data_IF_623577133549
#
_entry.id   IF_623577133549
#
_cell.length_a   1.000
_cell.length_b   1.000
_cell.length_c   1.000
_cell.angle_alpha   90.00
_cell.angle_beta   90.00
_cell.angle_gamma   90.00
#
_symmetry.space_group_name_H-M   'P 1'
#
loop_
_entity.id
_entity.type
_entity.pdbx_description
1 polymer ?
#
# COMPACT_ATOMS: atom_id res chain seq x y z
N UNK A 1 -48.40 3.33 -43.37
CA UNK A 1 -49.93 3.35 -43.60
C UNK A 1 -50.66 2.17 -44.61
N UNK A 2 -50.61 0.98 -44.10
CA UNK A 2 -51.20 0.19 -45.73
C UNK A 2 -52.24 -0.39 -45.70
N UNK A 3 -53.11 -0.77 -46.21
CA UNK A 3 -54.51 -1.27 -46.53
C UNK A 3 -54.35 -2.49 -46.37
N UNK A 4 -55.37 -3.75 -46.14
CA UNK A 4 -55.43 -4.86 -46.00
C UNK A 4 -54.59 -5.60 -47.33
N UNK A 5 -54.57 -4.92 -48.64
CA UNK A 5 -53.94 -5.83 -49.68
C UNK A 5 -52.29 -5.54 -49.44
N UNK A 6 -51.58 -4.75 -48.72
CA UNK A 6 -50.09 -4.20 -48.25
C UNK A 6 -49.87 -2.98 -49.07
N UNK A 7 -51.22 -1.84 -50.01
CA UNK A 7 -50.42 -0.53 -50.66
C UNK A 7 -50.92 0.65 -49.49
N UNK A 8 -49.83 1.32 -49.48
CA UNK A 8 -49.76 2.53 -49.03
C UNK A 8 -51.12 3.46 -49.25
N UNK A 9 -51.62 4.08 -47.85
CA UNK A 9 -52.81 4.77 -48.32
C UNK A 9 -52.20 6.40 -47.77
N UNK A 10 -52.64 7.36 -49.04
CA UNK A 10 -52.44 8.11 -48.87
C UNK A 10 -53.53 9.63 -47.84
N UNK A 11 -53.07 10.70 -47.59
CA UNK A 11 -54.54 11.55 -47.01
C UNK A 11 -54.21 11.21 -45.31
N UNK A 12 -53.76 9.87 -44.81
CA UNK A 12 -54.53 9.83 -43.68
C UNK A 12 -53.24 10.49 -42.47
N UNK A 13 -53.80 11.43 -41.39
CA UNK A 13 -53.43 11.86 -40.74
C UNK A 13 -52.70 11.49 -39.44
N UNK A 14 -51.45 11.58 -39.20
CA UNK A 14 -50.65 10.69 -38.11
C UNK A 14 -50.08 11.67 -37.36
N UNK A 15 -50.68 11.71 -35.98
CA UNK A 15 -50.64 12.83 -34.54
C UNK A 15 -49.31 11.99 -34.17
N UNK A 16 -48.79 13.11 -33.51
CA UNK A 16 -46.97 12.62 -32.64
C UNK A 16 -47.29 13.56 -31.48
N UNK A 17 -46.90 12.59 -30.61
CA UNK A 17 -47.12 13.20 -29.13
C UNK A 17 -45.22 12.28 -27.73
N UNK A 18 -44.96 13.32 -27.45
CA UNK A 18 -43.92 13.18 -26.66
C UNK A 18 -44.62 12.76 -25.24
N UNK A 19 -44.46 11.60 -24.84
CA UNK A 19 -44.98 11.22 -23.48
C UNK A 19 -44.44 10.89 -22.54
N UNK A 20 -42.72 11.06 -22.67
CA UNK A 20 -42.10 11.10 -21.32
C UNK A 20 -40.58 11.69 -21.88
N UNK A 21 -39.96 12.49 -21.04
CA UNK A 21 -38.91 13.27 -20.87
C UNK A 21 -38.63 14.71 -21.81
N UNK A 22 -40.18 15.21 -22.09
CA UNK A 22 -40.08 16.61 -22.32
C UNK A 22 -39.85 17.06 -23.46
N UNK A 23 -39.51 16.76 -24.50
CA UNK A 23 -38.48 17.31 -25.34
C UNK A 23 -39.88 17.93 -26.60
N UNK A 24 -39.35 17.70 -28.15
CA UNK A 24 -40.48 18.19 -29.11
C UNK A 24 -40.35 17.43 -30.21
N UNK A 25 -41.86 17.38 -30.70
CA UNK A 25 -41.70 16.49 -32.05
C UNK A 25 -42.30 17.68 -33.05
N UNK A 26 -41.48 17.41 -34.53
CA UNK A 26 -41.90 18.68 -35.62
C UNK A 26 -42.17 17.75 -36.57
N UNK A 27 -43.23 18.28 -37.77
CA UNK A 27 -44.61 18.47 -37.25
C UNK A 27 -45.26 17.09 -35.79
N UNK A 28 -46.17 17.96 -35.16
CA UNK A 28 -46.79 17.13 -34.44
C UNK A 28 -47.99 16.33 -35.03
N UNK A 29 -48.70 16.99 -36.10
CA UNK A 29 -49.31 16.58 -36.75
C UNK A 29 -49.14 15.77 -38.10
N UNK A 30 -47.60 15.50 -37.92
CA UNK A 30 -46.93 14.28 -39.16
C UNK A 30 -47.29 14.57 -40.41
N UNK A 31 -48.07 15.51 -41.19
CA UNK A 31 -48.39 15.56 -42.21
C UNK A 31 -49.80 14.57 -42.88
N UNK A 32 -49.83 14.62 -43.35
CA UNK A 32 -51.01 13.32 -44.12
C UNK A 32 -49.96 12.48 -44.90
N UNK A 33 -50.68 11.18 -44.91
CA UNK A 33 -49.83 9.97 -45.25
C UNK A 33 -49.07 10.16 -46.80
N UNK A 34 -47.85 10.33 -47.13
CA UNK A 34 -47.55 10.28 -48.61
C UNK A 34 -48.29 8.91 -49.53
N UNK A 35 -48.13 9.10 -50.82
CA UNK A 35 -48.50 7.65 -51.60
C UNK A 35 -48.34 6.60 -51.35
N UNK A 36 -47.16 6.33 -50.75
CA UNK A 36 -46.52 5.27 -50.12
C UNK A 36 -47.22 4.17 -48.77
N UNK A 37 -48.31 5.15 -48.47
CA UNK A 37 -48.91 5.27 -46.88
C UNK A 37 -47.44 5.80 -45.71
N UNK A 38 -46.53 6.37 -45.95
CA UNK A 38 -45.01 7.03 -45.23
C UNK A 38 -45.72 8.69 -44.30
N UNK A 39 -45.65 8.66 -43.19
CA UNK A 39 -45.60 9.65 -42.81
C UNK A 39 -44.22 9.90 -41.82
N UNK A 40 -43.58 11.13 -41.70
CA UNK A 40 -42.59 11.64 -40.89
C UNK A 40 -42.66 12.72 -39.96
N UNK A 41 -41.68 12.43 -39.02
CA UNK A 41 -41.85 13.70 -37.60
C UNK A 41 -40.19 13.54 -37.61
N UNK A 42 -39.47 14.92 -36.79
CA UNK A 42 -38.95 15.23 -36.38
C UNK A 42 -38.68 14.93 -34.74
N UNK A 43 -38.19 13.92 -33.88
CA UNK A 43 -38.00 14.21 -32.59
C UNK A 43 -36.85 14.43 -31.91
N UNK A 44 -37.34 15.77 -31.35
CA UNK A 44 -36.02 16.46 -30.26
C UNK A 44 -36.02 15.36 -28.58
N UNK A 45 -35.29 14.89 -28.42
CA UNK A 45 -35.60 14.47 -27.11
C UNK A 45 -35.03 15.95 -25.95
N UNK A 46 -35.78 15.75 -24.61
CA UNK A 46 -35.40 16.74 -23.73
C UNK A 46 -34.09 16.77 -23.45
N UNK A 47 -34.20 17.52 -22.40
CA UNK A 47 -32.77 17.85 -21.45
C UNK A 47 -32.62 16.23 -20.45
N UNK A 48 -33.30 15.77 -20.03
CA UNK A 48 -33.13 15.00 -18.94
C UNK A 48 -32.44 13.54 -19.67
N UNK A 49 -31.55 13.10 -19.06
CA UNK A 49 -30.74 11.70 -19.25
C UNK A 49 -31.76 10.56 -19.06
N UNK A 50 -31.49 9.69 -19.73
CA UNK A 50 -32.10 7.99 -19.79
C UNK A 50 -33.12 8.30 -21.05
N UNK A 51 -33.96 6.77 -20.45
CA UNK A 51 -35.19 6.87 -21.67
C UNK A 51 -36.01 7.50 -21.83
N UNK A 52 -36.64 8.13 -22.88
CA UNK A 52 -37.55 8.97 -23.36
C UNK A 52 -38.07 8.49 -24.27
N UNK A 53 -39.86 8.73 -24.51
CA UNK A 53 -41.01 8.11 -25.24
C UNK A 53 -41.56 9.03 -25.82
N UNK A 54 -41.81 8.55 -26.88
CA UNK A 54 -42.66 9.34 -28.22
C UNK A 54 -44.27 8.34 -28.74
N UNK A 55 -45.13 8.90 -29.08
CA UNK A 55 -46.18 8.12 -29.87
C UNK A 55 -46.54 8.89 -31.23
N UNK A 56 -46.70 7.50 -31.79
CA UNK A 56 -47.60 8.34 -32.74
C UNK A 56 -49.15 7.28 -33.20
N UNK A 57 -50.39 7.56 -33.39
CA UNK A 57 -51.59 7.77 -33.84
C UNK A 57 -52.02 8.18 -34.95
N UNK A 58 -52.73 6.80 -35.14
CA UNK A 58 -54.02 7.67 -36.05
C UNK A 58 -55.51 6.94 -35.51
N UNK A 59 -56.28 7.65 -36.01
CA UNK A 59 -57.58 7.60 -35.10
C UNK A 59 -57.71 6.40 -35.69
N UNK A 60 -58.92 5.67 -34.67
CA UNK A 60 -59.10 3.97 -34.85
C UNK A 60 -58.21 2.78 -34.73
N UNK A 61 -56.85 3.71 -34.83
CA UNK A 61 -55.98 2.14 -34.83
C UNK A 61 -55.03 2.57 -33.28
N UNK A 62 -54.61 1.33 -32.72
CA UNK A 62 -53.99 1.47 -31.10
C UNK A 62 -52.16 2.30 -32.03
N UNK A 63 -52.13 3.29 -31.05
CA UNK A 63 -50.58 3.79 -31.33
C UNK A 63 -49.70 3.26 -30.70
N UNK A 64 -48.18 3.75 -31.76
CA UNK A 64 -47.56 3.05 -31.99
C UNK A 64 -46.43 3.87 -30.98
N UNK A 65 -45.45 3.60 -30.29
CA UNK A 65 -44.71 3.80 -29.33
C UNK A 65 -43.19 3.59 -30.15
N UNK A 66 -42.58 4.99 -29.49
CA UNK A 66 -40.66 4.82 -29.64
C UNK A 66 -40.23 5.32 -28.75
N UNK A 67 -39.17 4.68 -28.39
CA UNK A 67 -37.97 5.04 -27.27
C UNK A 67 -36.95 5.32 -27.68
N UNK A 68 -36.30 6.34 -26.74
CA UNK A 68 -34.99 6.70 -27.23
C UNK A 68 -33.84 7.30 -26.28
N UNK A 69 -33.00 6.78 -25.71
CA UNK A 69 -32.13 7.22 -24.63
C UNK A 69 -30.92 8.65 -24.59
N UNK A 70 -31.85 9.70 -24.10
CA UNK A 70 -30.97 10.59 -23.86
C UNK A 70 -29.79 10.50 -23.15
N UNK A 71 -28.60 10.64 -23.42
CA UNK A 71 -27.69 11.07 -22.82
C UNK A 71 -26.97 12.12 -22.41
N UNK A 72 -26.71 12.36 -20.98
CA UNK A 72 -26.05 13.31 -20.04
C UNK A 72 -25.46 13.81 -21.81
N UNK A 73 -25.17 15.40 -21.46
CA UNK A 73 -23.83 16.18 -22.14
C UNK A 73 -22.86 16.41 -21.55
N UNK A 74 -22.20 16.75 -22.51
CA UNK A 74 -20.61 16.97 -21.54
C UNK A 74 -20.50 17.60 -20.13
N UNK A 75 -19.46 17.07 -19.23
CA UNK A 75 -19.51 17.25 -17.82
C UNK A 75 -19.31 19.08 -17.82
N UNK A 76 -20.14 19.69 -17.00
CA UNK A 76 -19.99 21.32 -16.91
C UNK A 76 -19.61 21.59 -15.01
N UNK A 77 -20.19 20.88 -14.26
CA UNK A 77 -20.29 20.58 -13.08
C UNK A 77 -18.89 19.31 -12.63
N UNK A 78 -18.61 20.02 -11.24
CA UNK A 78 -17.43 18.96 -10.50
C UNK A 78 -17.92 19.39 -8.99
N UNK A 79 -17.86 18.19 -8.71
CA UNK A 79 -18.32 18.69 -7.05
C UNK A 79 -17.59 17.30 -6.26
N UNK A 80 -16.70 17.58 -5.32
CA UNK A 80 -15.73 16.77 -4.32
C UNK A 80 -16.15 16.88 -3.19
N UNK A 81 -16.67 15.66 -2.25
CA UNK A 81 -17.26 15.16 -1.34
C UNK A 81 -16.52 14.79 -0.18
N UNK A 82 -16.44 14.70 1.43
CA UNK A 82 -16.52 16.38 1.86
C UNK A 82 -15.80 17.51 1.22
N UNK A 83 -17.01 18.46 0.52
CA UNK A 83 -16.47 20.04 0.12
C UNK A 83 -15.69 20.99 0.73
N UNK A 84 -15.51 20.72 2.27
CA UNK A 84 -14.51 21.46 2.84
C UNK A 84 -14.42 20.91 4.26
N UNK A 85 -13.74 21.10 5.29
CA UNK A 85 -13.16 20.36 6.61
C UNK A 85 -11.91 19.65 6.75
N UNK A 86 -11.00 20.49 7.63
CA UNK A 86 -9.75 19.78 7.92
C UNK A 86 -9.98 18.24 8.26
N UNK A 87 -9.76 17.29 7.43
CA UNK A 87 -9.86 15.68 8.01
C UNK A 87 -8.22 15.71 8.67
N UNK A 88 -8.18 14.90 9.43
CA UNK A 88 -7.02 13.91 10.35
C UNK A 88 -6.95 12.89 10.04
N UNK A 89 -5.59 12.32 9.46
CA UNK A 89 -4.99 11.15 9.55
C UNK A 89 -3.60 10.83 10.47
N UNK A 90 -3.33 9.90 10.36
CA UNK A 90 -1.50 9.70 11.02
C UNK A 90 -0.93 9.80 9.84
N UNK A 91 0.54 9.86 9.90
CA UNK A 91 1.38 9.68 9.16
C UNK A 91 1.06 8.29 8.29
N UNK A 92 1.53 8.05 7.15
CA UNK A 92 1.10 6.89 6.45
C UNK A 92 -0.25 6.55 6.61
N UNK A 93 -1.03 6.92 7.15
CA UNK A 93 -2.78 6.15 6.92
C UNK A 93 -3.23 6.83 6.32
N UNK A 94 -4.68 6.32 6.39
CA UNK A 94 -5.81 6.75 5.48
C UNK A 94 -6.07 7.67 6.35
N UNK A 95 -7.06 8.78 5.09
CA UNK A 95 -8.02 9.17 6.02
C UNK A 95 -9.01 8.30 6.10
N UNK A 96 -10.24 8.91 6.62
CA UNK A 96 -11.22 7.65 7.40
C UNK A 96 -12.37 7.49 6.66
N UNK A 97 -13.01 8.99 5.90
CA UNK A 97 -13.78 9.27 4.84
C UNK A 97 -12.70 9.10 3.34
N UNK A 98 -13.85 8.33 2.75
CA UNK A 98 -13.46 8.10 0.90
C UNK A 98 -13.55 10.17 0.81
N UNK A 99 -12.96 10.01 -0.90
CA UNK A 99 -13.72 11.46 -1.38
C UNK A 99 -14.43 10.56 -2.11
N UNK A 100 -15.34 11.27 -2.57
CA UNK A 100 -16.31 10.97 -3.55
C UNK A 100 -16.21 12.40 -4.34
N UNK A 101 -16.33 11.85 -5.43
CA UNK A 101 -16.60 12.86 -6.50
C UNK A 101 -17.60 13.11 -7.26
N UNK A 102 -18.81 13.75 -7.50
CA UNK A 102 -19.76 13.88 -8.36
C UNK A 102 -19.62 14.89 -9.68
N UNK A 103 -19.84 14.50 -10.93
CA UNK A 103 -19.88 15.04 -12.05
C UNK A 103 -21.33 15.20 -12.69
N UNK A 104 -21.73 16.32 -13.32
CA UNK A 104 -22.94 16.59 -13.87
C UNK A 104 -22.85 17.47 -15.20
N UNK A 105 -23.64 17.19 -16.12
CA UNK A 105 -24.10 18.17 -17.06
C UNK A 105 -24.22 19.56 -16.84
N UNK A 106 -24.90 19.94 -17.63
CA UNK A 106 -25.37 21.90 -17.67
C UNK A 106 -27.42 21.31 -17.09
N UNK A 107 -27.41 20.25 -17.20
CA UNK A 107 -28.53 20.18 -16.84
C UNK A 107 -28.52 19.09 -15.62
N UNK A 108 -27.49 19.20 -15.08
CA UNK A 108 -28.27 18.27 -13.97
C UNK A 108 -27.90 16.97 -14.05
N UNK A 109 -27.39 16.46 -14.98
CA UNK A 109 -27.38 15.10 -15.42
C UNK A 109 -26.33 14.07 -15.15
N UNK A 110 -26.28 13.17 -14.22
CA UNK A 110 -25.51 12.32 -14.03
C UNK A 110 -24.21 11.89 -14.97
N UNK A 111 -23.12 12.24 -15.03
CA UNK A 111 -21.91 12.19 -16.52
C UNK A 111 -21.45 10.26 -15.96
N UNK A 112 -22.02 9.54 -16.81
CA UNK A 112 -21.15 7.87 -16.33
C UNK A 112 -20.09 7.95 -17.48
N UNK A 113 -19.25 7.15 -17.03
CA UNK A 113 -17.94 6.42 -17.84
C UNK A 113 -17.02 7.79 -17.96
N UNK A 114 -16.88 8.45 -17.26
CA UNK A 114 -15.74 9.68 -17.51
C UNK A 114 -14.76 10.03 -16.71
N UNK A 115 -13.34 10.27 -17.04
CA UNK A 115 -12.19 9.71 -16.57
C UNK A 115 -11.91 10.58 -15.41
N UNK A 116 -11.34 10.28 -14.03
CA UNK A 116 -10.68 11.02 -13.16
C UNK A 116 -9.23 11.07 -13.32
N UNK A 117 -9.07 12.04 -13.11
CA UNK A 117 -7.26 12.13 -12.63
C UNK A 117 -7.53 12.98 -11.10
N UNK A 118 -6.45 12.27 -10.44
CA UNK A 118 -6.24 12.72 -8.99
C UNK A 118 -4.92 12.26 -8.68
N UNK A 119 -4.29 13.56 -8.07
CA UNK A 119 -2.75 14.19 -8.14
C UNK A 119 -2.78 14.27 -6.47
N UNK A 120 -1.80 13.94 -6.04
CA UNK A 120 -1.30 14.57 -4.86
C UNK A 120 -0.64 15.68 -5.14
N UNK A 121 -0.68 16.82 -4.75
CA UNK A 121 0.02 17.82 -4.97
C UNK A 121 1.38 18.18 -3.74
N UNK A 122 1.18 17.61 -2.65
CA UNK A 122 1.46 18.08 -1.22
C UNK A 122 1.60 16.91 0.04
N UNK A 123 2.71 16.81 0.59
CA UNK A 123 2.57 15.93 1.67
C UNK A 123 3.25 14.39 1.57
N UNK A 124 2.89 13.85 -0.06
CA UNK A 124 3.97 12.71 0.00
C UNK A 124 3.13 11.79 -0.03
N UNK A 125 1.65 11.39 0.33
CA UNK A 125 0.59 10.37 0.05
C UNK A 125 0.21 10.02 -0.99
N UNK A 126 -0.70 8.92 -1.12
CA UNK A 126 -1.20 8.26 -2.10
C UNK A 126 -3.01 8.26 -2.53
N UNK A 127 -3.06 7.74 -3.21
CA UNK A 127 -4.66 7.55 -3.27
C UNK A 127 -4.64 6.05 -4.01
N UNK A 128 -6.15 5.35 -3.60
CA UNK A 128 -6.67 3.99 -4.52
C UNK A 128 -6.65 4.63 -5.85
N UNK A 129 -6.79 3.54 -6.87
CA UNK A 129 -7.24 4.03 -8.06
C UNK A 129 -8.46 4.12 -8.20
N UNK A 130 -9.04 5.24 -9.19
CA UNK A 130 -10.20 5.90 -9.80
C UNK A 130 -10.01 5.97 -10.98
N UNK A 131 -10.75 4.96 -12.12
CA UNK A 131 -10.46 4.94 -13.42
C UNK A 131 -12.05 6.15 -13.80
N UNK A 132 -13.41 5.21 -13.33
CA UNK A 132 -14.08 6.54 -13.94
C UNK A 132 -15.23 6.59 -13.30
N UNK A 133 -16.22 7.47 -14.05
CA UNK A 133 -17.54 7.67 -13.09
C UNK A 133 -18.52 6.84 -13.35
N UNK A 134 -19.27 6.63 -11.91
CA UNK A 134 -20.38 5.62 -12.37
C UNK A 134 -22.05 6.08 -13.14
N UNK A 135 -22.48 4.98 -13.11
CA UNK A 135 -24.35 5.76 -14.01
C UNK A 135 -24.86 7.15 -13.04
N UNK A 136 -24.38 6.57 -11.70
CA UNK A 136 -24.71 8.14 -10.96
C UNK A 136 -23.77 9.48 -10.86
N UNK A 137 -22.71 9.14 -12.11
CA UNK A 137 -21.70 10.47 -12.46
C UNK A 137 -20.77 10.41 -11.19
N UNK A 138 -20.73 9.62 -10.54
CA UNK A 138 -20.14 9.61 -9.10
C UNK A 138 -18.70 8.63 -8.95
N UNK A 139 -17.68 8.90 -8.34
CA UNK A 139 -16.31 8.16 -8.62
C UNK A 139 -16.02 8.20 -6.74
N UNK A 140 -15.01 7.31 -6.62
CA UNK A 140 -14.66 7.39 -4.99
C UNK A 140 -13.24 6.40 -4.84
N UNK A 141 -12.40 7.14 -4.17
CA UNK A 141 -11.55 6.68 -3.74
C UNK A 141 -11.08 7.20 -1.68
N UNK A 142 -10.15 6.37 -1.37
CA UNK A 142 -9.31 6.51 -0.42
C UNK A 142 -8.02 7.01 -0.85
N UNK A 143 -7.67 8.26 0.42
CA UNK A 143 -6.48 9.32 0.28
C UNK A 143 -5.85 9.14 1.59
N UNK A 144 -4.67 8.64 1.47
CA UNK A 144 -3.51 8.19 2.82
C UNK A 144 -2.48 9.37 2.68
N UNK A 145 -2.06 9.78 3.56
CA UNK A 145 -1.18 10.78 4.13
C UNK A 145 0.58 10.01 3.86
N UNK A 146 1.40 11.16 3.48
CA UNK A 146 2.83 10.34 3.48
C UNK A 146 3.08 9.69 4.89
N UNK A 147 4.82 9.28 4.87
CA UNK A 147 5.08 9.08 6.33
C UNK A 147 5.73 9.57 7.11
N UNK A 148 5.74 11.64 6.85
CA UNK A 148 5.92 12.09 7.94
C UNK A 148 7.22 12.67 7.93
N UNK A 149 8.22 13.19 8.69
CA UNK A 149 6.97 14.02 9.45
C UNK A 149 6.94 15.70 9.13
N UNK A 150 7.35 15.82 7.87
CA UNK A 150 6.69 17.21 7.57
C UNK A 150 6.22 17.37 5.64
N UNK A 151 5.30 17.97 5.68
CA UNK A 151 4.44 19.02 5.83
C UNK A 151 3.18 18.04 6.68
N UNK A 152 2.64 18.34 7.91
CA UNK A 152 1.26 18.17 8.10
C UNK A 152 0.44 18.20 7.32
N UNK A 153 0.46 18.90 6.51
CA UNK A 153 -0.89 19.43 5.62
C UNK A 153 -0.18 18.28 4.25
N UNK A 154 -1.39 17.84 3.60
CA UNK A 154 -1.62 17.08 2.91
C UNK A 154 -2.78 17.94 1.38
N UNK A 155 -2.01 17.67 0.29
CA UNK A 155 -3.01 18.02 -0.54
C UNK A 155 -3.07 17.40 -1.86
N UNK A 156 -4.66 17.25 -2.41
CA UNK A 156 -5.19 16.46 -3.44
C UNK A 156 -5.59 17.72 -4.46
N UNK A 157 -5.24 17.13 -5.66
CA UNK A 157 -6.37 17.60 -6.50
C UNK A 157 -6.68 16.59 -7.89
N UNK A 158 -7.95 17.39 -7.58
CA UNK A 158 -9.33 15.98 -8.59
C UNK A 158 -9.22 17.04 -9.52
N UNK A 159 -9.26 16.46 -11.18
CA UNK A 159 -9.50 17.03 -12.36
C UNK A 159 -10.42 16.09 -13.31
N UNK A 160 -11.42 16.32 -13.96
CA UNK A 160 -12.75 15.86 -14.84
C UNK A 160 -12.65 16.32 -16.48
N UNK A 161 -11.37 15.88 -17.34
CA UNK A 161 -10.81 15.37 -18.32
C UNK A 161 -9.52 16.53 -18.61
N UNK A 162 -9.12 17.37 -19.78
CA UNK A 162 -7.80 17.75 -19.69
C UNK A 162 -7.24 19.10 -19.47
N UNK A 163 -8.39 19.81 -18.65
CA UNK A 163 -8.42 21.40 -18.41
C UNK A 163 -8.88 21.59 -16.97
N UNK A 164 -8.44 22.78 -16.37
CA UNK A 164 -9.07 23.48 -15.25
C UNK A 164 -10.35 23.64 -15.28
N UNK A 165 -10.87 23.72 -15.67
CA UNK A 165 -12.63 24.06 -15.51
C UNK A 165 -13.26 23.15 -14.50
N UNK A 166 -12.66 21.97 -14.48
CA UNK A 166 -13.76 20.91 -14.10
C UNK A 166 -12.20 20.48 -12.86
N UNK A 167 -12.09 21.11 -12.07
CA UNK A 167 -11.19 20.56 -10.94
C UNK A 167 -11.61 21.34 -9.61
N UNK A 168 -11.28 19.82 -8.18
CA UNK A 168 -11.40 20.68 -7.00
C UNK A 168 -10.17 19.96 -6.17
N UNK A 169 -9.50 20.82 -5.30
CA UNK A 169 -9.08 20.19 -4.29
C UNK A 169 -9.28 19.99 -2.73
N UNK A 170 -8.39 19.17 -1.87
CA UNK A 170 -8.52 18.32 -1.15
C UNK A 170 -7.55 18.64 -0.40
N UNK A 171 -7.71 19.07 1.11
CA UNK A 171 -6.90 19.94 2.24
C UNK A 171 -7.21 19.04 3.63
N UNK A 172 -6.07 17.85 3.54
CA UNK A 172 -5.95 16.93 5.22
C UNK A 172 -4.70 17.84 5.56
N UNK A 173 -4.69 17.44 7.07
CA UNK A 173 -3.61 17.12 8.04
C UNK A 173 -3.37 15.89 8.25
N UNK A 174 -2.06 15.53 8.36
CA UNK A 174 -1.51 14.34 8.99
C UNK A 174 -0.41 14.70 10.57
N UNK A 175 -1.14 13.98 11.67
CA UNK A 175 -0.08 14.02 12.51
C UNK A 175 0.61 12.40 13.24
N UNK A 176 1.78 12.61 13.92
CA UNK A 176 2.13 11.26 14.26
C UNK A 176 1.59 10.55 15.20
N UNK A 177 1.53 9.62 15.35
CA UNK A 177 0.88 8.36 15.69
C UNK A 177 0.92 8.70 17.34
N UNK A 178 0.73 8.64 18.20
CA UNK A 178 0.63 8.11 19.30
C UNK A 178 1.26 7.28 19.86
N UNK A 179 2.62 7.53 20.80
CA UNK A 179 2.90 5.91 21.37
C UNK A 179 2.29 5.46 22.12
N UNK A 180 2.55 3.85 21.21
CA UNK A 180 1.46 2.62 22.16
C UNK A 180 -0.02 2.56 21.52
N UNK A 181 0.02 3.79 20.28
CA UNK A 181 -1.20 3.49 19.53
C UNK A 181 -0.72 2.34 18.02
N UNK A 182 -2.18 1.48 18.38
CA UNK A 182 -2.34 0.33 17.06
C UNK A 182 -3.21 0.60 16.17
N UNK A 183 -2.86 0.97 14.96
CA UNK A 183 -3.06 1.25 13.19
C UNK A 183 -3.54 -0.04 12.96
N UNK A 184 -4.92 -0.44 12.43
CA UNK A 184 -5.08 -1.00 11.63
C UNK A 184 -5.46 -1.08 9.92
N UNK A 185 -4.53 -1.06 9.38
CA UNK A 185 -4.77 -1.27 8.02
C UNK A 185 -5.99 -1.70 7.20
N UNK A 186 -6.06 -1.44 5.57
CA UNK A 186 -7.63 -1.96 5.26
C UNK A 186 -7.84 -3.38 5.35
N UNK A 187 -8.72 -3.76 5.76
CA UNK A 187 -9.02 -5.05 6.60
C UNK A 187 -8.16 -5.69 6.65
N UNK A 188 -7.25 -4.97 7.87
CA UNK A 188 -6.30 -5.51 8.69
C UNK A 188 -5.81 -6.49 8.58
N UNK A 189 -5.00 -5.38 7.46
CA UNK A 189 -3.83 -6.64 6.76
C UNK A 189 -2.36 -6.45 7.02
N UNK A 190 -2.50 -5.23 7.28
CA UNK A 190 -1.26 -4.57 7.94
C UNK A 190 -1.86 -3.93 9.34
N UNK A 191 -0.85 -4.21 10.14
CA UNK A 191 -0.70 -3.49 11.66
C UNK A 191 0.41 -2.83 12.08
N UNK A 192 0.27 -1.33 12.57
CA UNK A 192 1.38 -0.89 13.25
C UNK A 192 0.98 -0.44 14.55
N UNK A 193 2.25 -0.49 15.31
CA UNK A 193 2.33 -0.17 16.92
C UNK A 193 3.41 0.73 16.93
N UNK A 194 2.93 1.92 17.33
CA UNK A 194 3.92 3.19 17.64
C UNK A 194 4.56 2.89 19.00
N UNK A 195 5.81 3.24 18.67
CA UNK A 195 6.66 3.06 19.39
C UNK A 195 7.49 4.00 20.16
N UNK A 196 8.48 4.08 20.97
CA UNK A 196 9.47 5.62 21.52
C UNK A 196 11.21 4.61 21.60
N UNK A 197 11.32 3.63 21.57
CA UNK A 197 12.81 3.14 21.24
C UNK A 197 12.97 3.21 19.86
N UNK A 198 14.32 3.55 19.54
CA UNK A 198 15.34 3.79 18.32
C UNK A 198 14.79 2.25 17.39
N UNK A 199 14.20 1.42 17.57
CA UNK A 199 14.25 0.32 17.23
C UNK A 199 12.62 0.20 16.31
N UNK A 200 12.78 -0.71 14.74
CA UNK A 200 11.93 -0.67 13.85
C UNK A 200 11.82 -2.36 13.47
N UNK A 201 10.63 -2.90 14.11
CA UNK A 201 10.61 -4.43 14.01
C UNK A 201 9.43 -4.64 13.22
N UNK A 202 9.66 -5.47 11.99
CA UNK A 202 8.79 -6.02 11.00
C UNK A 202 8.69 -7.29 11.17
N UNK A 203 7.43 -7.66 10.29
CA UNK A 203 7.16 -9.07 9.96
C UNK A 203 6.44 -9.22 8.80
N UNK A 204 6.54 -9.30 7.61
CA UNK A 204 5.97 -9.00 6.43
C UNK A 204 5.60 -10.55 6.06
N UNK A 205 5.79 -12.10 6.67
CA UNK A 205 5.65 -13.13 5.97
C UNK A 205 4.97 -14.07 7.16
N UNK A 206 4.51 -13.65 8.54
CA UNK A 206 4.11 -14.49 9.07
C UNK A 206 2.31 -14.60 9.36
N UNK A 207 1.83 -13.50 8.31
CA UNK A 207 0.14 -13.57 8.06
C UNK A 207 -0.32 -14.72 7.42
N UNK A 208 -1.53 -15.03 8.40
CA UNK A 208 -2.32 -16.44 8.03
C UNK A 208 -3.42 -15.82 7.01
N UNK A 209 -3.83 -14.81 6.66
CA UNK A 209 -5.25 -14.18 5.97
C UNK A 209 -5.14 -14.57 4.46
N UNK A 210 -5.98 -15.33 3.73
CA UNK A 210 -6.01 -15.95 2.92
C UNK A 210 -7.74 -15.27 2.15
N UNK A 211 -7.87 -13.93 2.28
CA UNK A 211 -9.14 -13.76 0.95
C UNK A 211 -9.25 -14.57 -0.12
N UNK A 212 -10.61 -14.30 -0.68
CA UNK A 212 -10.60 -15.61 -1.71
C UNK A 212 -10.95 -14.54 -2.92
N UNK A 213 -10.98 -13.20 -2.52
CA UNK A 213 -11.04 -12.26 -3.56
C UNK A 213 -9.34 -11.24 -4.50
N UNK A 214 -9.02 -12.03 -3.42
CA UNK A 214 -7.31 -11.46 -3.73
C UNK A 214 -6.44 -12.92 -4.38
N UNK A 215 -6.47 -12.65 -5.72
CA UNK A 215 -5.54 -14.17 -6.21
C UNK A 215 -4.35 -14.40 -5.80
N UNK A 216 -3.83 -15.88 -5.45
CA UNK A 216 -2.82 -16.14 -5.45
C UNK A 216 -1.31 -15.48 -6.33
N UNK A 217 -0.01 -15.35 -5.76
CA UNK A 217 0.65 -14.68 -6.74
C UNK A 217 1.64 -15.72 -7.11
N UNK A 218 1.47 -15.72 -8.55
CA UNK A 218 2.33 -16.54 -9.73
C UNK A 218 3.67 -16.56 -9.72
N UNK A 219 4.04 -17.80 -9.92
CA UNK A 219 5.61 -17.74 -10.04
C UNK A 219 6.78 -17.04 -10.67
N UNK A 220 7.86 -16.49 -10.20
CA UNK A 220 8.73 -17.60 -9.39
C UNK A 220 8.29 -17.41 -7.94
N UNK A 221 7.39 -16.46 -7.58
CA UNK A 221 6.85 -15.81 -6.32
C UNK A 221 7.18 -17.24 -5.53
N UNK A 222 7.61 -17.10 -3.63
CA UNK A 222 7.85 -17.79 -2.75
C UNK A 222 6.29 -17.85 -2.35
N UNK A 223 5.22 -19.11 -2.27
CA UNK A 223 4.35 -18.90 -1.63
C UNK A 223 4.22 -19.80 -0.40
N UNK A 224 5.42 -19.63 0.88
CA UNK A 224 6.08 -19.87 1.85
C UNK A 224 5.37 -19.62 2.84
N UNK A 225 5.03 -19.30 3.83
CA UNK A 225 4.60 -18.63 5.04
C UNK A 225 5.66 -19.00 5.87
N UNK A 226 6.11 -18.01 6.33
CA UNK A 226 7.09 -17.82 7.60
C UNK A 226 6.54 -18.02 9.26
N UNK A 227 6.50 -19.32 9.15
CA UNK A 227 5.62 -19.57 10.36
C UNK A 227 5.94 -19.14 11.90
N UNK A 228 5.15 -18.81 12.27
CA UNK A 228 4.98 -17.57 13.68
C UNK A 228 5.94 -16.77 14.07
N UNK A 229 6.63 -15.72 12.71
CA UNK A 229 7.44 -15.02 12.90
C UNK A 229 6.71 -13.53 12.89
N UNK A 230 5.23 -13.11 12.62
CA UNK A 230 4.49 -12.46 13.05
C UNK A 230 4.44 -12.28 14.66
N UNK A 231 4.11 -13.62 15.35
CA UNK A 231 4.17 -14.09 16.49
C UNK A 231 5.38 -13.46 17.27
N UNK A 232 6.58 -14.02 16.98
CA UNK A 232 7.57 -13.47 17.27
C UNK A 232 8.24 -12.24 17.57
N UNK A 233 8.21 -11.29 15.96
CA UNK A 233 8.04 -9.80 16.36
C UNK A 233 7.08 -9.24 17.18
N UNK A 234 6.01 -9.72 17.52
CA UNK A 234 5.28 -9.57 18.75
C UNK A 234 5.70 -9.12 20.18
N UNK A 235 6.34 -11.12 20.29
CA UNK A 235 6.97 -11.04 21.67
C UNK A 235 8.17 -10.89 21.88
N UNK A 236 9.27 -10.30 20.73
CA UNK A 236 10.32 -9.17 20.88
C UNK A 236 10.07 -8.08 21.26
N UNK A 237 8.81 -7.05 20.78
CA UNK A 237 8.41 -5.94 21.07
C UNK A 237 7.85 -6.01 22.83
N UNK A 238 6.95 -6.72 23.28
CA UNK A 238 6.72 -7.07 24.41
C UNK A 238 8.11 -7.26 25.40
N UNK A 239 8.81 -8.10 25.03
CA UNK A 239 10.19 -8.33 25.31
C UNK A 239 10.55 -6.99 26.18
N UNK A 240 10.76 -5.61 24.55
CA UNK A 240 11.59 -4.68 25.03
C UNK A 240 10.99 -4.07 25.90
N UNK A 241 9.82 -3.61 25.68
CA UNK A 241 8.89 -2.40 26.49
C UNK A 241 9.13 -3.47 28.20
N UNK A 242 8.68 -4.67 28.32
CA UNK A 242 9.11 -5.40 29.80
C UNK A 242 10.21 -4.96 30.68
N UNK A 243 11.59 -5.01 29.70
CA UNK A 243 12.68 -4.69 29.63
C UNK A 243 12.79 -2.94 30.50
N UNK A 244 12.43 -2.46 29.54
CA UNK A 244 12.71 -0.79 29.32
C UNK A 244 11.64 0.23 29.88
N UNK A 245 10.80 -0.22 29.78
CA UNK A 245 9.39 0.57 29.95
C UNK A 245 9.11 1.37 29.02
N UNK A 246 9.25 1.00 27.52
CA UNK A 246 9.22 1.83 26.18
C UNK A 246 9.11 0.53 25.13
N UNK A 247 8.42 1.23 24.02
CA UNK A 247 7.96 -0.13 23.26
C UNK A 247 9.03 0.46 21.86
N UNK A 248 9.30 -0.35 21.08
CA UNK A 248 9.66 -0.61 19.54
C UNK A 248 9.03 -0.10 18.83
N UNK A 249 8.81 1.08 17.62
CA UNK A 249 8.26 0.40 16.87
C UNK A 249 7.72 -0.83 16.30
N UNK A 250 6.67 -1.50 15.83
CA UNK A 250 6.32 -2.59 15.20
C UNK A 250 5.38 -2.83 14.13
N UNK A 251 5.53 -3.19 13.04
CA UNK A 251 4.99 -3.24 11.75
C UNK A 251 4.96 -4.98 11.47
N UNK A 252 3.32 -5.10 11.12
CA UNK A 252 3.00 -6.76 11.21
C UNK A 252 2.25 -6.80 10.11
N UNK A 253 2.34 -7.65 9.08
CA UNK A 253 1.76 -8.13 8.01
C UNK A 253 0.95 -9.54 8.12
N UNK A 254 -0.63 -9.43 7.79
CA UNK A 254 -1.72 -10.44 8.67
C UNK A 254 -2.12 -10.76 6.96
N UNK A 255 -1.73 -10.39 6.20
CA UNK A 255 -1.92 -10.85 4.78
C UNK A 255 -0.84 -12.21 4.33
N UNK A 256 -1.72 -12.85 4.58
CA UNK A 256 -0.43 -14.16 3.83
C UNK A 256 0.47 -13.93 2.63
N UNK A 257 1.60 -14.37 2.68
CA UNK A 257 2.76 -13.41 1.52
C UNK A 257 2.40 -14.17 0.00
N UNK A 258 1.82 -15.30 0.13
CA UNK A 258 0.80 -16.02 -1.03
C UNK A 258 -0.32 -14.45 -1.96
N UNK A 259 -0.42 -13.75 -0.99
CA UNK A 259 -1.36 -12.83 -1.50
C UNK A 259 -0.56 -11.42 -2.10
N UNK A 260 0.35 -10.88 -1.40
CA UNK A 260 1.03 -10.01 -1.01
C UNK A 260 2.87 -10.52 -0.58
N UNK A 261 3.56 -9.74 -1.01
CA UNK A 261 5.06 -9.96 -0.14
C UNK A 261 5.61 -8.78 0.03
N UNK A 262 5.81 -8.32 1.28
CA UNK A 262 6.23 -6.98 1.59
C UNK A 262 7.83 -6.71 1.42
N UNK A 263 8.42 -8.09 1.37
CA UNK A 263 9.83 -8.18 1.11
C UNK A 263 10.36 -8.29 -0.32
N UNK A 264 9.38 -7.63 -1.48
CA UNK A 264 9.60 -7.63 -2.58
C UNK A 264 9.73 -6.13 -3.00
N UNK A 265 9.88 -5.56 -4.37
CA UNK A 265 9.09 -4.11 -5.15
C UNK A 265 7.81 -4.97 -5.48
N UNK A 266 6.80 -3.09 -5.53
CA UNK A 266 5.80 -3.40 -5.80
C UNK A 266 5.04 -4.41 -6.33
N UNK A 267 6.01 -4.52 -8.41
CA UNK A 267 5.27 -5.22 -9.20
C UNK A 267 5.55 -6.67 -8.97
N UNK A 268 6.38 -7.21 -8.01
CA UNK A 268 6.46 -8.71 -7.83
C UNK A 268 5.94 -8.99 -6.79
N UNK A 269 5.44 -7.66 -5.60
CA UNK A 269 4.71 -8.20 -4.63
C UNK A 269 3.16 -8.55 -4.20
N UNK A 270 3.01 -7.76 -5.70
CA UNK A 270 1.38 -7.40 -5.71
C UNK A 270 0.73 -7.75 -7.04
N UNK A 271 1.32 -8.00 -8.16
CA UNK A 271 1.55 -8.84 -9.31
C UNK A 271 0.26 -8.05 -9.74
N UNK A 272 0.28 -6.27 -9.93
CA UNK A 272 -1.06 -5.49 -10.18
C UNK A 272 -2.34 -5.86 -9.82
N UNK A 273 -2.53 -6.42 -8.36
CA UNK A 273 -3.52 -6.25 -7.57
C UNK A 273 -3.77 -5.05 -6.90
N UNK A 274 -5.65 -4.48 -6.80
CA UNK A 274 -5.17 -3.52 -5.67
C UNK A 274 -5.41 -3.29 -4.67
N UNK A 275 -5.97 -4.46 -4.00
CA UNK A 275 -5.70 -4.79 -3.06
C UNK A 275 -4.27 -4.99 -2.16
N UNK A 276 -4.05 -6.02 -2.97
CA UNK A 276 -2.40 -6.21 -2.43
C UNK A 276 -1.52 -5.22 -2.52
N UNK A 277 -1.53 -4.08 -3.77
CA UNK A 277 -1.17 -2.78 -3.91
C UNK A 277 -0.81 -2.23 -2.46
N UNK A 278 -2.77 -1.82 -2.30
CA UNK A 278 -2.84 -1.41 -1.23
C UNK A 278 -2.54 -1.58 0.16
N UNK A 279 -2.03 -2.92 0.43
CA UNK A 279 -1.48 -3.37 1.43
C UNK A 279 0.36 -3.64 1.63
N UNK A 280 0.78 -3.66 0.59
CA UNK A 280 2.06 -3.01 0.33
C UNK A 280 2.93 -1.48 0.97
N UNK A 281 1.92 -0.83 0.20
CA UNK A 281 1.85 0.87 0.32
C UNK A 281 1.12 0.90 1.61
N UNK A 282 0.81 0.75 2.76
CA UNK A 282 0.27 0.49 4.06
C UNK A 282 1.59 -0.09 4.75
N UNK A 283 2.00 -1.52 4.40
CA UNK A 283 3.05 -1.80 5.28
C UNK A 283 4.45 -0.51 5.00
N UNK A 284 4.39 -0.39 3.63
CA UNK A 284 6.07 0.25 3.37
C UNK A 284 5.91 2.14 4.45
N UNK A 285 4.39 2.61 3.66
CA UNK A 285 4.35 4.01 4.74
C UNK A 285 4.21 3.97 6.33
N UNK A 286 3.87 2.93 6.63
CA UNK A 286 3.88 3.02 8.03
C UNK A 286 5.76 2.50 8.52
N UNK A 287 6.23 1.66 7.91
CA UNK A 287 7.77 1.39 8.05
C UNK A 287 8.70 2.62 8.14
N UNK A 288 8.38 3.74 6.77
CA UNK A 288 8.68 4.86 6.69
C UNK A 288 8.30 6.17 7.86
N UNK A 289 6.89 6.13 8.07
CA UNK A 289 5.90 6.71 9.26
C UNK A 289 7.81 5.94 10.73
N UNK A 290 7.59 5.31 11.06
CA UNK A 290 7.89 4.82 12.27
C UNK A 290 9.75 5.38 12.23
N UNK A 291 10.62 4.85 10.68
CA UNK A 291 11.87 5.45 10.93
C UNK A 291 11.63 6.76 10.93
N UNK A 292 11.00 8.01 10.20
CA UNK A 292 11.14 9.30 10.59
C UNK A 292 10.46 9.36 12.24
N UNK A 293 10.04 8.87 12.66
CA UNK A 293 9.97 9.17 14.46
C UNK A 293 10.82 8.96 14.96
N UNK A 294 11.83 7.97 14.55
CA UNK A 294 13.22 7.82 15.11
C UNK A 294 13.84 8.79 14.75
N UNK A 295 13.90 9.11 13.74
CA UNK A 295 15.37 10.16 13.47
C UNK A 295 14.64 11.57 13.90
N UNK A 296 13.41 11.40 14.31
CA UNK A 296 13.05 12.71 14.86
C UNK A 296 13.46 13.02 16.41
N UNK A 297 13.20 11.62 16.78
CA UNK A 297 13.62 11.63 18.28
C UNK A 297 14.81 11.29 18.71
N UNK A 298 15.70 10.31 17.83
CA UNK A 298 17.02 9.58 18.48
C UNK A 298 18.06 10.03 17.20
N UNK A 299 19.05 9.97 17.42
CA UNK A 299 20.51 10.06 16.64
C UNK A 299 20.78 9.53 15.20
N UNK A 300 20.26 8.19 15.64
CA UNK A 300 20.50 6.98 15.53
C UNK A 300 19.23 5.82 15.80
N UNK A 301 18.92 4.81 15.00
CA UNK A 301 18.47 3.92 14.99
C UNK A 301 18.95 2.86 14.63
N UNK A 302 17.63 1.61 14.82
CA UNK A 302 18.06 0.28 14.19
C UNK A 302 16.73 -0.81 13.85
N UNK A 303 16.80 -1.32 12.67
CA UNK A 303 15.81 -1.88 11.86
C UNK A 303 16.02 -3.31 11.88
N UNK A 304 15.20 -3.97 12.14
CA UNK A 304 14.82 -5.41 12.43
C UNK A 304 13.75 -6.08 11.44
N UNK A 305 14.23 -6.65 10.58
CA UNK A 305 13.23 -7.61 10.03
C UNK A 305 13.13 -8.96 9.87
N UNK A 306 11.98 -9.63 10.66
CA UNK A 306 12.06 -10.63 11.32
C UNK A 306 11.58 -11.42 10.25
N UNK A 307 11.82 -13.25 9.91
CA UNK A 307 11.98 -13.77 9.21
C UNK A 307 12.31 -14.99 9.52
N UNK A 308 11.96 -16.27 9.11
CA UNK A 308 12.40 -17.73 9.32
C UNK A 308 12.30 -18.45 7.85
N UNK A 309 13.44 -19.60 8.46
CA UNK A 309 13.49 -20.19 7.17
C UNK A 309 13.73 -21.59 7.39
N UNK A 310 13.53 -22.77 6.35
CA UNK A 310 13.05 -23.81 6.98
C UNK A 310 14.49 -24.76 6.33
N UNK A 311 15.58 -24.29 6.47
CA UNK A 311 17.17 -25.30 6.16
C UNK A 311 17.26 -25.78 6.92
N UNK A 312 17.97 -27.08 6.56
CA UNK A 312 18.55 -28.26 7.20
C UNK A 312 19.16 -27.65 8.67
N UNK A 313 20.60 -27.12 8.27
CA UNK A 313 20.98 -26.14 9.20
C UNK A 313 20.64 -25.08 9.87
N UNK A 314 20.17 -26.01 11.38
CA UNK A 314 19.53 -25.03 12.74
C UNK A 314 20.49 -24.11 13.06
N UNK A 315 20.51 -23.12 12.59
CA UNK A 315 21.18 -21.87 13.19
C UNK A 315 20.27 -20.49 12.75
N UNK A 316 20.49 -19.61 13.55
CA UNK A 316 20.23 -18.01 13.08
C UNK A 316 20.56 -17.40 12.23
N UNK A 317 20.45 -17.10 10.73
CA UNK A 317 20.98 -16.21 9.72
C UNK A 317 21.09 -15.15 9.58
N UNK A 318 22.34 -14.53 9.25
CA UNK A 318 21.45 -12.43 9.91
C UNK A 318 22.21 -12.10 8.91
N UNK A 319 21.22 -11.76 7.74
CA UNK A 319 21.44 -10.85 6.52
C UNK A 319 21.75 -9.58 6.69
N UNK A 320 22.83 -9.33 6.38
CA UNK A 320 23.83 -8.00 5.97
C UNK A 320 23.87 -7.37 4.80
N UNK A 321 23.28 -8.00 3.54
CA UNK A 321 23.70 -7.72 2.01
C UNK A 321 25.05 -8.31 1.89
N UNK A 322 25.48 -9.34 2.52
CA UNK A 322 26.82 -9.43 2.36
C UNK A 322 26.10 -11.09 1.37
N UNK A 323 26.38 -11.57 0.55
CA UNK A 323 26.48 -13.00 0.27
C UNK A 323 27.11 -13.95 0.98
N UNK A 324 27.14 -15.39 0.82
CA UNK A 324 27.77 -16.16 1.93
C UNK A 324 29.33 -16.55 0.84
N UNK A 325 29.48 -16.27 -0.04
CA UNK A 325 30.59 -16.06 -0.53
C UNK A 325 31.74 -14.16 -0.22
N UNK A 326 30.71 -13.71 -0.08
CA UNK A 326 31.58 -12.71 0.34
C UNK A 326 32.03 -12.48 1.62
N UNK A 327 31.08 -13.30 2.76
CA UNK A 327 31.53 -13.45 4.30
C UNK A 327 32.45 -15.11 4.03
N UNK A 328 32.84 -15.66 2.86
CA UNK A 328 33.94 -16.65 3.50
C UNK A 328 35.34 -16.20 3.14
N UNK A 329 35.75 -14.86 2.52
CA UNK A 329 36.48 -14.45 2.66
C UNK A 329 37.65 -14.07 3.85
N UNK A 330 38.69 -13.51 3.96
CA UNK A 330 39.70 -13.46 5.12
C UNK A 330 38.92 -11.99 5.49
N UNK A 331 39.28 -11.75 6.69
CA UNK A 331 38.71 -10.34 7.45
C UNK A 331 39.57 -9.03 6.69
N UNK A 332 40.99 -9.86 6.48
CA UNK A 332 41.53 -8.66 5.79
C UNK A 332 41.15 -8.15 4.19
N UNK A 333 40.60 -9.52 3.23
CA UNK A 333 39.57 -9.11 2.04
C UNK A 333 38.63 -8.39 2.62
N UNK A 334 38.08 -9.12 3.77
CA UNK A 334 36.41 -8.41 3.46
C UNK A 334 36.56 -6.81 3.88
N UNK A 335 37.15 -6.47 4.83
CA UNK A 335 37.52 -5.05 4.99
C UNK A 335 37.76 -4.25 4.36
N UNK A 336 38.69 -4.80 3.11
CA UNK A 336 39.00 -3.88 2.17
C UNK A 336 38.16 -4.37 0.72
N UNK A 337 37.28 -5.01 0.32
CA UNK A 337 36.55 -5.59 -0.68
C UNK A 337 35.43 -4.37 -1.13
N UNK A 338 35.08 -3.29 -0.95
CA UNK A 338 34.22 -2.57 -0.34
C UNK A 338 32.65 -3.08 0.02
N UNK A 339 33.13 -4.05 0.59
CA UNK A 339 31.98 -4.99 1.03
C UNK A 339 31.06 -3.80 2.13
N UNK A 340 32.11 -3.02 3.04
CA UNK A 340 31.13 -1.90 3.97
C UNK A 340 30.67 -1.05 2.98
N UNK A 341 30.41 -0.81 1.98
CA UNK A 341 29.57 -0.31 0.93
C UNK A 341 28.88 -0.75 0.36
N UNK A 342 28.92 -2.10 0.36
CA UNK A 342 26.92 -3.05 0.10
C UNK A 342 26.46 -3.75 1.43
N UNK A 343 26.69 -3.39 2.82
CA UNK A 343 26.41 -4.39 3.66
C UNK A 343 25.41 -3.21 4.22
N UNK A 344 24.31 -3.96 4.57
CA UNK A 344 23.12 -2.81 5.41
C UNK A 344 23.02 -2.13 6.43
N UNK A 345 24.83 -2.47 7.55
CA UNK A 345 25.17 -2.04 8.53
C UNK A 345 26.17 -1.17 8.44
N UNK A 346 26.76 -0.60 7.08
CA UNK A 346 27.64 0.35 6.68
C UNK A 346 28.15 1.34 7.71
N UNK A 347 27.35 2.25 7.91
CA UNK A 347 27.31 3.54 8.97
C UNK A 347 27.67 3.13 10.42
N UNK A 348 27.57 1.77 10.92
CA UNK A 348 27.60 1.57 12.52
C UNK A 348 29.56 1.11 12.46
N UNK A 349 30.16 1.18 11.28
CA UNK A 349 31.28 1.39 11.06
C UNK A 349 31.94 2.51 11.23
N UNK A 350 31.38 3.58 10.65
CA UNK A 350 31.60 5.11 10.71
C UNK A 350 31.56 5.56 12.35
N UNK A 351 30.25 5.01 13.13
CA UNK A 351 29.89 5.56 14.60
C UNK A 351 30.63 4.78 15.39
N UNK A 352 31.92 3.39 15.03
CA UNK A 352 32.36 2.72 16.68
C UNK A 352 33.60 2.48 16.10
N UNK A 353 34.01 2.94 14.42
CA UNK A 353 35.43 2.67 14.15
C UNK A 353 36.01 1.42 13.87
N UNK A 354 35.20 0.78 13.98
CA UNK A 354 35.47 -0.95 13.76
C UNK A 354 34.98 -1.51 12.05
N UNK A 355 36.10 -2.24 11.91
CA UNK A 355 35.94 -2.80 10.12
C UNK A 355 34.87 -3.50 10.27
N UNK A 356 34.44 -3.52 8.77
CA UNK A 356 32.94 -4.49 8.30
C UNK A 356 33.29 -5.75 9.18
N UNK A 357 34.27 -7.08 8.74
CA UNK A 357 34.30 -8.24 9.90
C UNK A 357 34.55 -8.22 10.96
N UNK A 358 34.46 -6.55 12.18
CA UNK A 358 34.03 -6.69 13.43
C UNK A 358 32.41 -6.57 13.49
N UNK A 359 32.18 -6.10 12.94
CA UNK A 359 30.86 -5.50 12.71
C UNK A 359 29.90 -6.60 12.69
N UNK A 360 29.73 -7.56 11.45
CA UNK A 360 28.89 -8.74 11.05
C UNK A 360 29.37 -9.45 11.93
N UNK A 361 30.30 -9.94 12.09
CA UNK A 361 31.35 -11.48 12.94
C UNK A 361 32.60 -11.40 13.67
N UNK A 362 32.62 -10.64 14.22
CA UNK A 362 33.73 -10.22 15.52
C UNK A 362 33.04 -10.28 16.63
N UNK A 363 33.78 -10.02 17.83
CA UNK A 363 33.10 -10.28 18.78
C UNK A 363 32.24 -8.93 19.34
N UNK A 364 31.16 -9.33 19.99
CA UNK A 364 30.21 -8.35 20.49
C UNK A 364 29.10 -8.11 19.22
N UNK A 365 29.12 -9.10 18.37
CA UNK A 365 28.80 -8.78 16.85
C UNK A 365 27.32 -9.19 16.96
N UNK A 366 26.09 -9.01 16.52
CA UNK A 366 24.90 -9.17 16.90
C UNK A 366 24.95 -11.40 16.53
N UNK A 367 25.68 -11.88 15.75
CA UNK A 367 25.82 -13.03 15.80
C UNK A 367 26.75 -13.83 16.68
N UNK A 368 27.72 -12.69 17.52
CA UNK A 368 28.14 -13.37 18.88
C UNK A 368 27.15 -13.53 19.93
N UNK A 369 26.54 -12.02 19.90
CA UNK A 369 25.64 -12.05 21.41
C UNK A 369 24.59 -12.65 20.82
N UNK A 370 23.84 -13.78 19.96
CA UNK A 370 23.07 -14.90 19.95
C UNK A 370 23.68 -15.93 20.10
N UNK A 371 24.67 -16.42 20.11
CA UNK A 371 25.57 -17.05 20.41
C UNK A 371 25.92 -17.92 21.82
N UNK A 372 26.34 -16.21 22.40
CA UNK A 372 26.30 -16.50 23.87
C UNK A 372 25.30 -16.89 24.47
N UNK A 373 23.77 -16.50 24.26
CA UNK A 373 23.23 -16.88 24.27
C UNK A 373 22.28 -18.69 24.25
N UNK A 374 22.96 -19.02 23.46
CA UNK A 374 22.54 -20.32 23.45
C UNK A 374 22.07 -20.82 21.73
N UNK A 375 21.95 -19.22 21.05
CA UNK A 375 21.29 -19.59 20.17
C UNK A 375 22.69 -19.30 18.81
N UNK A 376 23.01 -20.40 18.05
CA UNK A 376 23.83 -20.58 17.02
C UNK A 376 23.58 -19.79 15.89
N UNK A 377 24.27 -18.68 15.29
CA UNK A 377 24.16 -17.78 14.32
C UNK A 377 25.32 -17.76 13.67
N UNK A 378 24.92 -17.33 11.89
CA UNK A 378 26.06 -17.29 10.88
C UNK A 378 25.26 -15.84 10.16
N UNK A 379 26.73 -14.74 10.16
CA UNK A 379 27.57 -15.00 10.76
C UNK A 379 28.21 -14.29 11.74
N UNK A 380 29.04 -14.95 12.84
CA UNK A 380 29.43 -15.17 14.03
C UNK A 380 31.02 -15.60 13.98
N UNK A 381 31.29 -15.10 15.04
CA UNK A 381 32.76 -15.35 15.49
C UNK A 381 33.06 -17.35 15.63
N UNK A 382 32.09 -17.47 15.78
CA UNK A 382 32.02 -19.19 15.88
C UNK A 382 31.64 -20.17 14.46
N UNK A 383 30.76 -18.90 14.00
CA UNK A 383 29.87 -19.91 12.34
C UNK A 383 30.65 -18.12 11.67
N UNK A 384 31.56 -17.90 10.76
CA UNK A 384 31.89 -17.30 9.96
C UNK A 384 31.39 -16.46 9.08
N UNK A 385 31.07 -17.76 8.31
CA UNK A 385 30.32 -17.49 6.68
C UNK A 385 29.00 -19.20 6.95
N UNK A 386 28.53 -19.31 5.46
CA UNK A 386 27.21 -20.76 5.85
C UNK A 386 28.15 -21.94 5.47
N UNK A 387 29.22 -21.44 5.05
CA UNK A 387 30.55 -22.78 4.41
C UNK A 387 29.42 -23.83 3.28
N UNK A 388 29.00 -22.66 2.23
CA UNK A 388 28.00 -23.35 0.95
C UNK A 388 26.62 -23.85 1.50
N UNK A 389 26.20 -23.84 2.82
CA UNK A 389 24.85 -23.84 2.65
C UNK A 389 23.82 -22.63 2.27
N UNK A 390 22.86 -23.15 2.06
CA UNK A 390 21.40 -21.97 1.94
C UNK A 390 21.34 -20.65 3.13
N UNK A 391 21.64 -19.56 2.60
CA UNK A 391 21.97 -18.41 3.74
C UNK A 391 20.66 -17.44 2.80
N UNK A 392 20.33 -16.70 3.81
CA UNK A 392 19.45 -15.45 3.28
C UNK A 392 20.36 -14.65 3.31
N UNK A 393 20.50 -13.71 2.49
CA UNK A 393 21.85 -12.45 2.94
C UNK A 393 20.99 -11.08 3.13
N UNK A 394 19.38 -11.30 3.05
CA UNK A 394 18.73 -10.02 3.27
C UNK A 394 18.10 -9.40 2.42
N UNK A 395 16.50 -9.51 2.22
CA UNK A 395 15.76 -8.96 1.13
C UNK A 395 15.74 -7.66 1.11
N UNK A 396 14.51 -7.31 0.10
CA UNK A 396 14.03 -6.52 -0.42
C UNK A 396 14.31 -4.72 0.58
N UNK A 397 13.44 -5.22 2.07
CA UNK A 397 13.21 -4.55 3.25
C UNK A 397 14.52 -4.12 3.85
N UNK A 398 15.40 -5.21 3.61
CA UNK A 398 16.89 -5.07 4.17
C UNK A 398 17.67 -4.09 2.92
N UNK A 399 17.86 -3.80 2.21
CA UNK A 399 17.93 -3.35 1.05
C UNK A 399 17.38 -1.31 1.28
N UNK A 400 16.20 -1.79 1.53
CA UNK A 400 15.20 -0.32 1.57
C UNK A 400 15.63 0.79 2.60
N UNK A 401 15.67 0.03 3.90
CA UNK A 401 15.45 0.26 4.99
C UNK A 401 16.96 0.15 6.17
N UNK A 402 17.74 -0.72 5.53
CA UNK A 402 19.53 -0.71 5.72
C UNK A 402 19.88 0.64 5.32
N UNK A 403 20.61 1.16 6.41
CA UNK A 403 21.56 2.04 6.03
C UNK A 403 22.75 2.38 5.01
N UNK A 404 22.56 3.15 4.05
CA UNK A 404 23.32 3.51 2.85
C UNK A 404 24.35 4.44 3.66
N UNK A 405 24.96 5.20 2.34
CA UNK A 405 26.06 6.72 2.90
C UNK A 405 25.14 7.54 3.43
N UNK A 406 25.78 7.80 4.89
CA UNK A 406 25.16 8.62 5.78
C UNK A 406 24.10 8.12 6.38
N UNK A 407 23.65 6.85 6.17
CA UNK A 407 22.56 7.31 7.21
C UNK A 407 22.28 6.96 8.61
N UNK A 408 21.20 7.34 9.50
CA UNK A 408 21.29 7.40 10.79
C UNK A 408 20.41 6.08 11.35
N UNK A 409 19.96 5.38 10.25
CA UNK A 409 19.22 3.63 11.11
C UNK A 409 20.11 2.82 9.95
N UNK A 410 20.48 2.30 10.83
CA UNK A 410 21.15 0.55 10.06
C UNK A 410 20.15 -0.13 10.27
N UNK A 411 20.26 -1.52 9.66
CA UNK A 411 19.34 -2.74 9.87
C UNK A 411 19.49 -3.97 9.45
N UNK A 412 18.80 -4.89 9.65
CA UNK A 412 19.36 -6.44 9.31
C UNK A 412 18.22 -7.36 8.80
N UNK A 413 18.68 -8.45 8.24
CA UNK A 413 17.17 -9.67 8.00
C UNK A 413 17.63 -10.89 9.31
N UNK A 414 16.75 -10.46 10.45
CA UNK A 414 16.86 -12.11 11.38
C UNK A 414 16.13 -13.35 10.22
N UNK A 415 16.54 -14.16 10.06
CA UNK A 415 16.42 -15.35 9.53
C UNK A 415 16.17 -16.73 10.68
N UNK A 416 14.99 -16.60 11.68
CA UNK A 416 14.82 -17.38 12.95
C UNK A 416 14.52 -19.20 12.46
N UNK A 417 15.78 -19.96 12.57
CA UNK A 417 15.31 -21.47 12.31
C UNK A 417 14.02 -21.82 13.27
N UNK A 418 13.79 -22.80 12.56
CA UNK A 418 12.32 -23.48 13.22
C UNK A 418 12.72 -24.29 14.31
N UNK A 419 13.43 -25.15 14.56
CA UNK A 419 13.96 -25.61 16.18
C UNK A 419 14.77 -25.47 17.03
N UNK A 420 14.05 -25.83 17.92
CA UNK A 420 14.57 -24.57 19.50
C UNK A 420 14.22 -23.01 19.25
N UNK A 421 13.70 -22.82 18.48
CA UNK A 421 13.34 -21.49 18.55
C UNK A 421 11.65 -20.87 18.35
N UNK A 422 11.12 -21.61 17.17
CA UNK A 422 9.93 -20.92 16.54
C UNK A 422 9.38 -22.05 17.27
N UNK A 423 9.92 -23.53 17.23
CA UNK A 423 9.07 -24.74 17.16
C UNK A 423 7.96 -25.23 18.29
N UNK A 424 7.62 -24.00 19.37
CA UNK A 424 7.03 -24.19 20.86
C UNK A 424 6.80 -22.94 20.85
N UNK A 425 5.60 -22.62 21.65
CA UNK A 425 5.20 -21.36 22.24
C UNK A 425 6.69 -20.71 23.40
N UNK A 426 6.70 -22.12 24.15
CA UNK A 426 7.69 -21.50 24.80
C UNK A 426 9.18 -21.39 24.31
N UNK A 427 9.68 -21.74 23.57
CA UNK A 427 10.67 -21.78 22.28
C UNK A 427 10.65 -19.82 21.96
N UNK A 428 9.51 -20.10 21.55
CA UNK A 428 9.09 -18.35 21.17
C UNK A 428 9.42 -17.61 21.84
N UNK A 429 9.08 -18.14 23.15
CA UNK A 429 8.73 -16.43 24.49
C UNK A 429 10.39 -16.59 24.73
N UNK A 430 10.88 -17.68 24.67
CA UNK A 430 12.53 -18.04 25.44
C UNK A 430 13.66 -17.24 24.30
N UNK A 431 13.04 -17.17 22.68
CA UNK A 431 13.98 -16.60 22.18
C UNK A 431 13.79 -15.53 21.67
N UNK A 432 12.19 -14.67 22.00
CA UNK A 432 12.22 -13.51 21.53
C UNK A 432 12.55 -12.41 22.67
N UNK A 433 12.69 -13.15 24.22
CA UNK A 433 13.18 -12.37 25.44
C UNK A 433 14.83 -12.71 25.33
N UNK A 434 15.87 -13.59 24.32
CA UNK A 434 16.89 -13.40 24.24
C UNK A 434 17.15 -11.90 23.12
N UNK A 435 16.71 -12.36 22.16
CA UNK A 435 16.68 -10.93 20.86
C UNK A 435 16.37 -9.80 21.55
N UNK A 436 15.78 -9.44 22.22
CA UNK A 436 15.04 -8.64 23.15
C UNK A 436 16.56 -7.71 24.22
N UNK A 437 17.10 -8.92 24.65
CA UNK A 437 18.32 -8.71 25.28
C UNK A 437 19.81 -8.22 23.98
N UNK A 438 19.69 -9.25 23.22
CA UNK A 438 20.96 -8.74 22.36
C UNK A 438 20.64 -7.46 21.41
N UNK A 439 19.23 -7.06 21.21
CA UNK A 439 19.20 -5.76 20.63
C UNK A 439 19.41 -4.82 21.69
N UNK A 440 19.41 -4.46 23.01
CA UNK A 440 20.00 -4.08 23.87
C UNK A 440 21.38 -3.89 24.24
N UNK A 441 21.71 -5.02 23.81
CA UNK A 441 23.23 -4.79 24.60
C UNK A 441 24.52 -4.45 23.18
N UNK A 442 23.69 -4.96 22.15
CA UNK A 442 24.10 -4.36 20.43
C UNK A 442 23.99 -2.81 20.41
N UNK A 443 22.74 -2.33 20.90
CA UNK A 443 22.64 -1.01 20.35
C UNK A 443 23.31 0.03 21.55
N UNK A 444 23.46 -0.82 22.66
CA UNK A 444 24.62 0.20 23.73
C UNK A 444 25.82 0.19 23.12
N UNK A 445 26.23 -0.92 22.79
CA UNK A 445 27.77 -0.67 22.87
C UNK A 445 28.11 0.03 20.84
N UNK A 446 27.39 -0.28 20.22
CA UNK A 446 27.63 0.36 19.10
C UNK A 446 27.15 2.10 18.66
N UNK A 447 26.24 2.96 20.19
CA UNK A 447 25.69 3.77 20.34
C UNK A 447 27.02 4.50 21.31
N UNK A 448 27.77 4.09 22.26
CA UNK A 448 28.43 4.38 23.14
C UNK A 448 29.20 5.54 22.47
N UNK A 449 29.05 6.68 22.67
CA UNK A 449 29.71 7.62 22.74
C UNK A 449 31.45 7.54 22.85
N UNK A 450 32.16 7.78 22.01
CA UNK A 450 33.77 7.37 22.05
C UNK A 450 33.86 8.09 23.19
N UNK A 451 33.94 8.74 24.36
CA UNK A 451 34.26 9.40 25.13
C UNK A 451 34.71 7.86 26.41
N UNK A 452 36.02 7.96 26.01
CA UNK A 452 37.06 6.90 27.06
C UNK A 452 37.16 5.67 26.72
N UNK A 453 37.77 5.29 25.95
CA UNK A 453 38.70 4.59 24.90
C UNK A 453 39.91 4.67 24.86
N UNK A 454 40.70 5.88 25.25
CA UNK A 454 42.00 6.42 25.59
C UNK A 454 42.24 6.47 26.68
N UNK A 455 42.77 5.90 27.42
CA UNK A 455 43.59 5.79 28.71
C UNK A 455 44.53 4.69 28.84
N UNK A 456 46.00 5.21 29.04
CA UNK A 456 46.98 4.04 28.16
C UNK A 456 47.01 2.70 29.44
#
# INVERSE_FOLDING_TARGET
MTNAAGQGVAGVTVTWEVTTGGGSIEPVDGGATAGSGEAHARWTLGTGAGQQEARARVTGLPGLAFTADARAGSPALLELEPASGARIAVFGGAFAEPLQLRLEDLYGNPVQGFAVDVEVTAGGGWTTDVPLTDAQGTASFHWYTGPGPAPEEQRLRVRAGTGDLLAANAVGLSEAPAPGAMLEGHRGFVEYTAGTLPFIITAGHGGTLLPGDIPDRSPPATLVRDLDTDILALLVADSLEALTGERPHLIRVHLHRRKMDANRDLAEAAQGNPEATRTWKEFHSWTETAMAGVRASHPRGLYVDVHGHGHDVQRLELGYLLTGAQLAVDDHVLDGSGAAGSMSLREIAAWTGRTPSRIVRGEGSLGDLFHRRGYPAVPSPQDLHPAGAPFFSGGYNTRRYGCGDGGTICGFQLEANRIGVRDSEAALGRFAGATARVLLEYWADVTASGAGRDTP
#
